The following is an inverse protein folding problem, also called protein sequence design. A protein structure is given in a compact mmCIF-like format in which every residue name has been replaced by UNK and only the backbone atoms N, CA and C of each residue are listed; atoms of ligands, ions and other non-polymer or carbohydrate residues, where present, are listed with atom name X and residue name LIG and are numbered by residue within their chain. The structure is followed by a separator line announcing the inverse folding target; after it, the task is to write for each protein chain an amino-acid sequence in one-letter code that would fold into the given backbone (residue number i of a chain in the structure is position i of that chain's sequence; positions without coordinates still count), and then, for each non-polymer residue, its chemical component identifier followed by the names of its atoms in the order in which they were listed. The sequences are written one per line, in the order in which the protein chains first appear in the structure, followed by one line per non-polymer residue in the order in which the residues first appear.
data_IF_390626050864
#
_entry.id   IF_390626050864
#
_cell.length_a   1.000
_cell.length_b   1.000
_cell.length_c   1.000
_cell.angle_alpha   90.00
_cell.angle_beta   90.00
_cell.angle_gamma   90.00
#
_symmetry.space_group_name_H-M   'P 1'
#
loop_
_entity.id
_entity.type
_entity.pdbx_description
1 polymer ?
#
# COMPACT_ATOMS: atom_id res chain seq x y z
N UNK A 1 7.31 -0.92 -7.38
CA UNK A 1 6.68 -0.23 -5.68
C UNK A 1 7.05 -1.46 -4.77
N UNK A 2 7.18 -0.98 -3.37
CA UNK A 2 8.25 -2.12 -2.51
C UNK A 2 7.18 -1.97 -1.32
N UNK A 3 6.96 -3.60 -0.58
CA UNK A 3 6.28 -2.92 0.81
C UNK A 3 7.23 -3.96 1.68
N UNK A 4 7.34 -3.45 2.79
CA UNK A 4 8.66 -4.24 4.34
C UNK A 4 7.56 -4.32 5.08
N UNK A 5 7.27 -5.93 5.01
CA UNK A 5 7.19 -6.13 6.66
C UNK A 5 8.32 -5.74 7.64
N UNK A 6 8.02 -5.13 8.52
CA UNK A 6 9.07 -4.95 9.68
C UNK A 6 9.25 -6.56 10.71
N UNK A 7 8.72 -6.99 10.71
CA UNK A 7 8.28 -8.69 11.73
C UNK A 7 9.02 -9.97 10.71
N UNK A 8 9.17 -9.08 9.51
CA UNK A 8 9.50 -10.60 8.52
C UNK A 8 9.91 -9.60 7.14
N UNK A 9 11.63 -9.34 7.59
CA UNK A 9 11.92 -8.57 6.49
C UNK A 9 12.15 -9.24 5.45
N UNK A 10 12.62 -10.32 5.25
CA UNK A 10 12.86 -10.96 4.08
C UNK A 10 11.47 -11.74 3.24
N UNK A 11 10.53 -11.54 3.58
CA UNK A 11 9.34 -10.89 2.73
C UNK A 11 9.00 -10.29 2.27
N UNK A 12 9.89 -9.16 2.30
CA UNK A 12 9.61 -8.19 1.45
C UNK A 12 9.04 -8.37 -0.29
N UNK A 13 7.78 -7.74 -0.21
CA UNK A 13 6.72 -7.14 -1.31
C UNK A 13 7.41 -6.56 -2.34
N UNK A 14 7.93 -6.76 -3.70
CA UNK A 14 8.54 -6.02 -4.78
C UNK A 14 7.74 -6.11 -6.15
N UNK A 15 6.93 -4.87 -6.65
CA UNK A 15 6.53 -5.14 -7.93
C UNK A 15 6.70 -4.02 -8.92
N UNK A 16 7.68 -4.64 -10.21
CA UNK A 16 7.28 -3.15 -11.25
C UNK A 16 6.44 -3.10 -11.67
N UNK A 17 6.23 -1.38 -12.31
CA UNK A 17 4.97 -0.86 -12.79
C UNK A 17 5.40 -0.31 -13.67
N UNK A 18 4.91 0.12 -14.87
CA UNK A 18 5.71 1.53 -15.83
C UNK A 18 5.84 2.69 -15.28
N UNK A 19 4.34 2.93 -14.53
CA UNK A 19 4.36 4.54 -13.62
C UNK A 19 3.71 4.38 -12.37
N UNK A 20 4.19 5.13 -11.60
CA UNK A 20 3.23 5.28 -10.46
C UNK A 20 1.99 5.91 -10.34
N UNK A 21 0.98 5.45 -10.26
CA UNK A 21 -0.49 5.96 -10.17
C UNK A 21 -1.10 5.31 -9.40
N UNK A 22 -2.54 5.75 -9.23
CA UNK A 22 -3.43 5.90 -7.96
C UNK A 22 -3.97 4.09 -8.62
N UNK A 23 -4.07 3.91 -9.80
CA UNK A 23 -4.29 2.52 -10.42
C UNK A 23 -3.29 1.37 -10.16
N UNK A 24 -2.42 1.73 -10.21
CA UNK A 24 -0.99 1.01 -10.21
C UNK A 24 -0.49 0.62 -8.57
N UNK A 25 -1.15 1.52 -7.59
CA UNK A 25 -1.19 1.35 -6.19
C UNK A 25 -2.27 0.33 -5.27
N UNK A 26 -3.31 0.89 -6.35
CA UNK A 26 -4.43 -0.39 -6.11
C UNK A 26 -3.88 -1.73 -6.08
N UNK A 27 -3.10 -2.33 -7.70
CA UNK A 27 -3.03 -3.17 -7.97
C UNK A 27 -1.80 -3.80 -6.92
N UNK A 28 -0.95 -2.81 -6.50
CA UNK A 28 0.05 -3.21 -5.72
C UNK A 28 -0.33 -3.63 -3.74
N UNK A 29 -1.79 -3.08 -3.95
CA UNK A 29 -2.67 -4.02 -3.13
C UNK A 29 -3.02 -4.82 -2.61
N UNK A 30 -3.47 -5.24 -3.92
CA UNK A 30 -3.93 -6.90 -4.56
C UNK A 30 -2.96 -7.67 -4.27
N UNK A 31 -1.59 -6.91 -4.93
CA UNK A 31 -0.27 -8.45 -4.89
C UNK A 31 0.10 -8.07 -3.39
N UNK A 32 -0.45 -7.59 -2.13
CA UNK A 32 0.14 -7.57 -0.59
C UNK A 32 -1.02 -8.63 -0.13
N UNK A 33 -2.58 -8.49 -0.67
CA UNK A 33 -3.70 -9.78 -0.29
C UNK A 33 -3.24 -10.90 -1.02
N UNK A 34 -2.37 -11.39 -1.94
CA UNK A 34 -1.68 -12.36 -2.14
C UNK A 34 -1.12 -13.03 -0.94
N UNK A 35 -0.45 -12.32 0.02
CA UNK A 35 0.39 -12.82 0.61
C UNK A 35 -0.25 -12.73 2.41
N UNK A 36 -0.90 -11.94 2.58
CA UNK A 36 -1.91 -11.62 3.86
C UNK A 36 -3.12 -11.75 3.80
N UNK A 37 -3.93 -12.60 4.95
CA UNK A 37 -5.47 -13.30 4.68
C UNK A 37 -6.37 -11.96 4.86
N UNK A 38 -7.20 -11.37 4.24
CA UNK A 38 -8.38 -10.26 4.61
C UNK A 38 -8.55 -10.20 6.33
N UNK A 39 -8.90 -11.30 6.88
CA UNK A 39 -8.86 -11.04 8.23
C UNK A 39 -7.59 -10.85 8.94
N UNK A 40 -6.74 -10.24 8.54
CA UNK A 40 -5.62 -9.39 9.06
C UNK A 40 -5.74 -8.17 8.77
N UNK A 41 -5.94 -7.13 9.49
CA UNK A 41 -5.70 -5.83 9.01
C UNK A 41 -4.46 -5.74 9.09
N UNK A 42 -4.08 -4.74 7.62
CA UNK A 42 -2.76 -4.19 7.55
C UNK A 42 -3.08 -3.13 7.07
N UNK A 43 -1.35 -2.23 7.89
CA UNK A 43 -1.39 -0.93 8.42
C UNK A 43 -0.72 -0.63 7.10
N UNK A 44 -0.24 0.19 6.54
CA UNK A 44 0.33 0.96 5.61
C UNK A 44 1.10 2.51 5.63
N UNK A 45 2.42 2.57 5.41
CA UNK A 45 2.58 4.12 6.01
C UNK A 45 3.56 4.61 4.60
N UNK A 46 2.79 5.72 4.35
CA UNK A 46 2.99 6.13 2.75
C UNK A 46 3.25 7.56 3.25
N UNK A 47 4.34 8.07 2.20
CA UNK A 47 4.54 9.28 2.09
C UNK A 47 3.10 10.83 1.56
N UNK A 48 3.48 11.63 1.57
CA UNK A 48 2.25 12.35 1.05
C UNK A 48 1.83 12.80 -0.52
N UNK A 49 2.73 11.82 -1.33
CA UNK A 49 2.45 12.16 -2.79
C UNK A 49 0.64 11.49 -3.51
N UNK A 50 0.64 12.60 -4.35
CA UNK A 50 -0.63 12.66 -4.61
C UNK A 50 -1.60 11.77 -5.25
N UNK A 51 -1.00 10.43 -5.42
CA UNK A 51 -1.48 9.26 -5.96
C UNK A 51 -1.63 8.27 -5.29
N UNK A 52 -0.88 8.47 -4.29
CA UNK A 52 -1.25 7.52 -2.67
C UNK A 52 -2.70 8.29 -1.44
N UNK A 53 -3.11 9.62 -2.28
CA UNK A 53 -4.02 9.94 -1.10
C UNK A 53 -5.38 10.28 -2.52
N UNK A 54 -5.24 9.89 -3.43
CA UNK A 54 -6.33 9.51 -4.36
C UNK A 54 -7.75 8.71 -3.79
N UNK A 55 -8.97 8.91 -4.03
CA UNK A 55 -9.97 8.48 -3.25
C UNK A 55 -10.21 7.65 -3.85
N UNK A 56 -9.55 6.76 -5.31
CA UNK A 56 -9.93 5.63 -5.56
C UNK A 56 -8.97 4.37 -4.75
N UNK A 57 -7.35 5.01 -4.40
CA UNK A 57 -6.39 4.60 -3.17
C UNK A 57 -7.48 3.75 -1.83
N UNK A 58 -7.97 5.18 -1.42
CA UNK A 58 -8.54 5.63 0.47
C UNK A 58 -9.54 4.21 0.05
N UNK A 59 -10.83 4.07 -1.51
CA UNK A 59 -11.71 3.30 -0.91
C UNK A 59 -11.03 1.79 -1.35
N UNK A 60 -10.10 1.86 -2.07
CA UNK A 60 -9.77 -0.12 -2.44
C UNK A 60 -9.05 -0.35 -0.91
N UNK A 61 -8.01 0.71 -0.16
CA UNK A 61 -7.65 0.30 0.95
C UNK A 61 -8.58 0.20 1.96
N UNK A 62 -10.04 0.66 2.30
CA UNK A 62 -11.20 0.81 2.90
C UNK A 62 -11.80 -1.22 2.58
N UNK A 63 -12.38 -1.44 1.21
CA UNK A 63 -12.62 -2.72 0.62
C UNK A 63 -10.77 -4.06 1.20
N UNK A 64 -10.33 -3.47 0.51
CA UNK A 64 -8.92 -4.50 1.21
C UNK A 64 -9.03 -4.56 2.67
N UNK A 65 -9.58 -3.96 3.57
CA UNK A 65 -9.29 -3.75 5.22
C UNK A 65 -7.41 -3.51 5.56
N UNK A 66 -7.56 -2.42 4.41
CA UNK A 66 -6.26 -2.10 4.86
C UNK A 66 -6.01 -0.23 5.28
N UNK A 67 -5.52 0.21 6.36
CA UNK A 67 -5.38 0.85 7.14
C UNK A 67 -4.23 1.96 6.63
N UNK A 68 -4.12 2.85 5.82
CA UNK A 68 -3.16 4.01 5.35
C UNK A 68 -3.03 4.72 6.28
N UNK A 69 -1.57 5.01 6.61
CA UNK A 69 -1.03 6.20 7.55
C UNK A 69 0.23 6.72 6.51
N UNK A 70 -0.06 8.40 6.85
CA UNK A 70 0.45 8.96 6.19
C UNK A 70 1.76 10.08 6.79
N UNK A 71 3.29 9.76 6.31
CA UNK A 71 3.90 10.57 6.91
C UNK A 71 3.37 12.16 6.96
N UNK A 72 4.00 12.81 8.12
CA UNK A 72 3.95 14.23 8.14
C UNK A 72 5.09 14.72 6.79
N UNK A 73 4.30 16.22 6.28
CA UNK A 73 5.11 16.58 5.66
C UNK A 73 6.43 17.19 5.99
N UNK A 74 7.19 16.78 5.26
CA UNK A 74 8.67 16.91 5.30
C UNK A 74 8.72 18.91 5.21
N UNK A 75 9.70 19.07 6.41
CA UNK A 75 9.89 20.19 6.76
C UNK A 75 11.12 20.89 6.25
#
# INVERSE_FOLDING_TARGET
MGALNLQRIEETIIREYPTINAKNVVLFFGSIREIYPLSQKIHIILDGAGYHRAELVKEMAYVLNIELHYLPPYR
#
